data_IF_392941717788
#
_entry.id   IF_392941717788
#
_cell.length_a   1.000
_cell.length_b   1.000
_cell.length_c   1.000
_cell.angle_alpha   90.00
_cell.angle_beta   90.00
_cell.angle_gamma   90.00
#
_symmetry.space_group_name_H-M   'P 1'
#
loop_
_entity.id
_entity.type
_entity.pdbx_description
1 polymer ?
#
# COMPACT_ATOMS: atom_id res chain seq x y z
N UNK A 1 -4.86 -3.19 -90.39
CA UNK A 1 -4.36 -2.00 -89.33
C UNK A 1 -4.12 -2.58 -87.59
N UNK A 2 -3.34 -2.34 -87.43
CA UNK A 2 -2.40 -1.64 -86.64
C UNK A 2 -2.64 -0.28 -85.80
N UNK A 3 -2.78 -0.46 -84.91
CA UNK A 3 -2.04 0.08 -83.77
C UNK A 3 -1.78 -0.15 -81.97
N UNK A 4 -0.95 -0.22 -81.44
CA UNK A 4 -0.72 -0.53 -80.37
C UNK A 4 -1.49 0.77 -79.72
N UNK A 5 -1.21 0.62 -78.17
CA UNK A 5 -0.57 1.98 -77.23
C UNK A 5 -0.66 1.04 -75.87
N UNK A 6 -0.47 0.97 -75.48
CA UNK A 6 1.10 1.18 -74.64
C UNK A 6 0.45 1.01 -72.72
N UNK A 7 0.78 0.20 -72.26
CA UNK A 7 2.10 -0.07 -71.48
C UNK A 7 2.16 -0.91 -70.50
N UNK A 8 3.18 -2.15 -70.46
CA UNK A 8 3.39 -3.01 -69.59
C UNK A 8 3.21 -3.23 -68.74
N UNK A 9 3.18 -4.89 -68.64
CA UNK A 9 4.30 -5.88 -67.94
C UNK A 9 4.12 -6.43 -67.26
N UNK A 10 3.34 -7.19 -66.12
CA UNK A 10 4.16 -8.66 -66.34
C UNK A 10 4.43 -9.33 -64.49
N UNK A 11 3.92 -10.82 -64.64
CA UNK A 11 4.46 -11.96 -63.55
C UNK A 11 4.13 -11.72 -62.25
N UNK A 12 2.99 -12.67 -62.00
CA UNK A 12 2.87 -14.37 -62.14
C UNK A 12 4.17 -15.22 -61.40
N UNK A 13 3.76 -16.16 -60.88
CA UNK A 13 4.16 -17.13 -60.24
C UNK A 13 4.84 -17.71 -59.00
N UNK A 14 5.01 -18.46 -58.08
CA UNK A 14 3.90 -19.52 -58.13
C UNK A 14 4.89 -20.62 -56.36
N UNK A 15 3.59 -21.00 -55.82
CA UNK A 15 4.18 -22.16 -54.88
C UNK A 15 5.75 -22.06 -53.92
N UNK A 16 5.13 -22.40 -52.27
CA UNK A 16 5.96 -23.52 -51.91
C UNK A 16 5.22 -24.09 -50.60
N UNK A 17 4.50 -24.76 -50.74
CA UNK A 17 4.03 -25.16 -49.44
C UNK A 17 4.70 -26.29 -48.17
N UNK A 18 4.98 -26.00 -47.49
CA UNK A 18 4.91 -27.30 -46.52
C UNK A 18 4.21 -27.34 -45.02
N UNK A 19 3.15 -28.33 -45.17
CA UNK A 19 2.58 -28.98 -44.08
C UNK A 19 3.58 -29.20 -42.63
N UNK A 20 2.95 -28.28 -41.71
CA UNK A 20 3.29 -28.81 -40.63
C UNK A 20 2.16 -29.28 -39.32
N UNK A 21 1.32 -30.32 -39.68
CA UNK A 21 0.46 -31.02 -38.62
C UNK A 21 1.26 -31.87 -37.77
N UNK A 22 1.16 -31.49 -36.39
CA UNK A 22 1.36 -32.18 -35.42
C UNK A 22 2.07 -30.96 -34.35
N UNK A 23 2.15 -31.45 -33.14
CA UNK A 23 1.34 -32.12 -32.17
C UNK A 23 0.99 -30.33 -30.96
N UNK A 24 -0.33 -30.60 -30.63
CA UNK A 24 -0.40 -31.75 -29.17
C UNK A 24 0.29 -31.32 -28.06
N UNK A 25 -0.55 -30.46 -27.31
CA UNK A 25 -0.54 -30.58 -26.28
C UNK A 25 -1.18 -29.01 -25.49
N UNK A 26 -1.95 -29.59 -24.64
CA UNK A 26 -2.44 -28.47 -23.97
C UNK A 26 -1.81 -27.79 -22.89
N UNK A 27 -0.80 -26.27 -22.92
CA UNK A 27 0.00 -26.03 -22.17
C UNK A 27 -0.26 -24.29 -22.45
N UNK A 28 -0.98 -23.74 -23.00
CA UNK A 28 -0.87 -22.43 -23.13
C UNK A 28 -2.40 -21.81 -22.44
N UNK A 29 -3.28 -22.66 -21.23
CA UNK A 29 -4.10 -22.31 -20.51
C UNK A 29 -3.63 -22.03 -19.06
N UNK A 30 -2.59 -22.67 -18.79
CA UNK A 30 -2.17 -22.71 -17.13
C UNK A 30 -0.82 -21.71 -17.27
N UNK A 31 -0.22 -20.97 -18.23
CA UNK A 31 0.87 -19.89 -18.18
C UNK A 31 0.32 -18.49 -18.37
N UNK A 32 -1.22 -18.49 -18.27
CA UNK A 32 -1.95 -17.04 -18.46
C UNK A 32 -2.70 -16.99 -17.45
N UNK A 33 -2.22 -17.87 -16.22
CA UNK A 33 -2.78 -17.19 -14.89
C UNK A 33 -1.40 -15.75 -14.71
N UNK A 34 -2.01 -15.01 -15.23
CA UNK A 34 -1.14 -13.22 -15.02
C UNK A 34 -0.47 -13.47 -13.99
N UNK A 35 0.69 -12.57 -13.47
CA UNK A 35 0.94 -12.39 -12.15
C UNK A 35 0.45 -11.66 -12.07
N UNK A 36 -0.53 -10.81 -11.73
CA UNK A 36 -1.14 -9.64 -11.01
C UNK A 36 -0.48 -8.98 -9.99
N UNK A 37 0.16 -8.00 -9.85
CA UNK A 37 1.11 -7.23 -9.04
C UNK A 37 0.41 -5.81 -8.52
N UNK A 38 0.68 -5.55 -7.39
CA UNK A 38 0.07 -4.39 -7.26
C UNK A 38 0.88 -3.62 -5.88
N UNK A 39 1.83 -2.39 -6.64
CA UNK A 39 2.49 -1.59 -5.94
C UNK A 39 1.44 -0.95 -5.17
N UNK A 40 2.42 -0.53 -3.49
CA UNK A 40 1.94 -0.09 -2.50
C UNK A 40 2.84 1.08 -1.91
N UNK A 41 2.72 1.91 -1.86
CA UNK A 41 3.61 3.75 -1.26
C UNK A 41 2.79 3.63 0.18
N UNK A 42 3.99 3.28 1.02
CA UNK A 42 3.94 3.56 2.49
C UNK A 42 4.12 4.85 2.55
N UNK A 43 3.18 5.94 3.22
CA UNK A 43 2.98 7.09 3.61
C UNK A 43 3.19 7.78 5.15
N UNK A 44 4.28 8.27 5.17
CA UNK A 44 4.38 8.88 6.94
C UNK A 44 4.04 7.54 8.25
N UNK A 45 4.78 6.16 7.28
CA UNK A 45 5.27 5.50 8.60
C UNK A 45 6.81 5.25 8.06
N UNK A 46 7.80 5.19 9.43
CA UNK A 46 8.93 5.04 9.22
C UNK A 46 9.45 3.47 8.58
N UNK A 47 10.30 3.50 7.21
CA UNK A 47 10.61 1.63 7.06
C UNK A 47 10.89 0.82 7.75
N UNK A 48 11.49 1.08 8.97
CA UNK A 48 12.00 0.56 10.10
C UNK A 48 10.80 -0.07 11.15
N UNK A 49 9.55 0.75 11.13
CA UNK A 49 8.57 -0.19 11.85
C UNK A 49 8.06 -0.51 11.37
N UNK A 50 7.47 -1.17 9.87
CA UNK A 50 7.24 -1.93 9.12
C UNK A 50 7.85 -3.23 9.03
N UNK A 51 7.02 -4.22 10.05
CA UNK A 51 7.74 -5.55 10.26
C UNK A 51 7.31 -6.99 8.70
N UNK A 52 6.04 -6.27 8.36
CA UNK A 52 5.44 -7.39 7.62
C UNK A 52 3.91 -6.74 6.50
N UNK A 53 4.10 -7.22 5.43
CA UNK A 53 3.11 -6.34 4.70
C UNK A 53 2.36 -7.86 3.81
N UNK A 54 1.00 -8.30 4.03
CA UNK A 54 0.09 -9.70 3.72
C UNK A 54 -1.32 -9.14 3.19
N UNK A 55 -1.71 -10.33 2.73
CA UNK A 55 -3.00 -10.62 2.39
C UNK A 55 -3.60 -11.11 3.20
N UNK A 56 -4.86 -10.32 3.84
CA UNK A 56 -5.65 -11.41 4.60
C UNK A 56 -6.45 -12.36 4.05
N UNK A 57 -5.77 -13.68 4.24
CA UNK A 57 -6.89 -15.16 3.32
C UNK A 57 -8.18 -15.39 3.98
N UNK A 58 -7.81 -15.66 5.43
CA UNK A 58 -8.83 -16.42 6.58
C UNK A 58 -9.41 -15.16 7.07
N UNK A 59 -9.65 -13.96 7.08
CA UNK A 59 -10.54 -12.63 7.22
C UNK A 59 -9.84 -12.31 9.00
N UNK A 60 -9.17 -13.24 9.25
CA UNK A 60 -8.66 -13.30 10.77
C UNK A 60 -7.93 -12.07 11.45
N UNK A 61 -7.04 -10.61 10.16
CA UNK A 61 -7.14 -9.48 10.47
C UNK A 61 -5.49 -10.09 10.81
N UNK A 62 -4.90 -10.86 10.93
CA UNK A 62 -3.49 -11.15 11.09
C UNK A 62 -2.79 -11.28 10.00
N UNK A 63 -1.24 -11.31 9.87
CA UNK A 63 -0.92 -11.70 9.00
C UNK A 63 0.01 -13.21 9.56
N UNK A 64 -0.62 -14.28 9.32
CA UNK A 64 -0.48 -15.65 9.61
C UNK A 64 0.82 -15.76 8.84
N UNK A 65 1.88 -17.02 9.32
CA UNK A 65 3.48 -17.47 8.40
C UNK A 65 2.69 -18.52 7.14
N UNK A 66 0.97 -18.61 6.71
CA UNK A 66 0.86 -19.17 5.60
C UNK A 66 0.50 -18.09 4.58
N UNK A 67 -0.19 -17.18 5.08
CA UNK A 67 -0.64 -16.10 4.29
C UNK A 67 0.55 -15.23 3.64
N UNK A 68 1.40 -15.63 3.60
CA UNK A 68 2.59 -14.79 3.21
C UNK A 68 2.58 -15.54 1.73
N UNK A 69 1.88 -14.92 0.92
CA UNK A 69 2.49 -14.54 -0.77
C UNK A 69 3.12 -13.36 -0.69
N UNK A 70 3.71 -12.79 0.47
CA UNK A 70 4.40 -11.35 0.31
C UNK A 70 5.46 -11.50 1.68
N UNK A 71 6.14 -12.16 1.80
CA UNK A 71 7.25 -12.77 3.00
C UNK A 71 8.28 -11.61 2.78
N UNK A 72 8.24 -10.12 3.48
CA UNK A 72 9.26 -9.53 4.00
C UNK A 72 9.56 -10.29 5.46
N UNK A 73 9.71 -11.23 5.33
CA UNK A 73 10.30 -11.46 7.24
C UNK A 73 12.00 -10.61 7.25
N UNK A 74 12.12 -9.53 7.78
CA UNK A 74 13.07 -9.16 8.39
C UNK A 74 13.35 -9.74 9.92
N UNK A 75 14.91 -9.89 9.87
CA UNK A 75 14.92 -10.41 10.86
C UNK A 75 16.35 -9.60 12.06
N UNK A 76 15.92 -10.10 13.24
CA UNK A 76 16.87 -9.21 14.02
C UNK A 76 18.35 -8.74 13.60
N UNK A 77 18.75 -9.74 12.57
CA UNK A 77 20.15 -9.94 12.25
C UNK A 77 20.20 -9.20 10.82
N UNK A 78 19.02 -8.61 10.10
CA UNK A 78 19.32 -8.21 8.90
C UNK A 78 19.55 -7.10 8.75
N UNK A 79 21.08 -6.65 8.61
CA UNK A 79 21.30 -4.94 7.67
C UNK A 79 20.70 -4.31 7.51
N UNK A 80 20.36 -3.22 6.95
CA UNK A 80 19.37 -2.04 5.90
C UNK A 80 19.60 -2.17 4.84
N UNK A 81 20.79 -2.78 4.30
CA UNK A 81 21.02 -3.09 2.59
C UNK A 81 20.16 -4.53 2.90
N UNK A 82 20.25 -5.50 3.51
CA UNK A 82 19.49 -6.38 3.73
C UNK A 82 18.13 -6.61 3.52
N UNK A 83 17.74 -5.95 4.51
CA UNK A 83 16.24 -5.87 4.69
C UNK A 83 15.83 -5.29 3.23
N UNK A 84 16.73 -4.01 2.31
CA UNK A 84 16.27 -3.56 1.35
C UNK A 84 16.35 -4.45 0.07
N UNK A 85 17.12 -5.79 0.25
CA UNK A 85 17.42 -6.67 -0.88
C UNK A 85 16.20 -7.45 -0.87
N UNK A 86 15.16 -7.44 0.08
CA UNK A 86 14.08 -8.57 0.63
C UNK A 86 12.78 -8.29 0.19
N UNK A 87 12.74 -5.96 0.45
CA UNK A 87 11.86 -5.38 0.06
C UNK A 87 12.18 -5.06 -1.43
N UNK A 88 11.72 -5.69 -2.48
CA UNK A 88 11.93 -5.18 -4.01
C UNK A 88 11.52 -3.73 -4.19
N UNK A 89 12.05 -2.96 -3.31
CA UNK A 89 11.53 -1.29 -3.44
C UNK A 89 11.88 -1.30 -4.83
N UNK A 90 10.96 -0.60 -6.08
CA UNK A 90 11.29 -0.10 -6.94
C UNK A 90 12.07 0.92 -6.60
N UNK A 91 12.90 1.65 -7.80
CA UNK A 91 13.43 3.39 -7.91
C UNK A 91 12.77 4.31 -6.93
N UNK A 92 11.53 4.38 -6.99
CA UNK A 92 10.60 5.37 -6.20
C UNK A 92 10.27 4.95 -4.33
N UNK A 93 11.04 3.29 -4.11
CA UNK A 93 10.49 2.56 -2.70
C UNK A 93 9.69 2.39 -2.12
N UNK A 94 8.87 1.95 -3.24
CA UNK A 94 7.83 1.36 -3.08
C UNK A 94 7.67 -0.32 -3.23
N UNK A 95 6.76 -0.98 -2.24
CA UNK A 95 6.56 -2.47 -2.14
C UNK A 95 5.90 -2.78 -3.27
N UNK A 96 5.77 -4.13 -3.62
CA UNK A 96 5.11 -5.22 -4.32
C UNK A 96 4.65 -6.29 -4.21
N UNK A 97 3.21 -6.44 -3.96
CA UNK A 97 2.80 -7.93 -3.93
C UNK A 97 2.75 -8.45 -5.34
N UNK A 98 3.48 -10.23 -5.10
CA UNK A 98 3.60 -10.70 -6.51
C UNK A 98 2.44 -11.69 -6.11
N UNK A 99 1.20 -11.77 -7.02
CA UNK A 99 0.12 -12.90 -7.13
C UNK A 99 -1.47 -12.14 -6.19
N UNK A 100 -1.08 -10.63 -6.29
CA UNK A 100 -2.59 -9.93 -5.68
C UNK A 100 -3.67 -10.44 -5.96
N UNK A 101 -4.66 -10.76 -4.98
CA UNK A 101 -6.41 -10.93 -5.02
C UNK A 101 -6.86 -9.53 -4.92
N UNK A 102 -7.53 -8.94 -5.49
CA UNK A 102 -8.09 -8.06 -5.41
C UNK A 102 -9.26 -8.24 -4.33
N UNK A 103 -10.12 -9.29 -4.28
CA UNK A 103 -10.79 -9.59 -3.02
C UNK A 103 -10.76 -9.73 -1.84
N UNK A 104 -9.57 -9.53 -1.32
CA UNK A 104 -8.49 -10.03 -0.02
C UNK A 104 -8.19 -8.61 0.58
N UNK A 105 -8.59 -8.02 1.78
CA UNK A 105 -7.60 -6.84 2.38
C UNK A 105 -6.09 -7.24 2.20
N UNK A 106 -5.60 -6.30 2.18
CA UNK A 106 -3.92 -5.95 2.70
C UNK A 106 -4.23 -5.49 3.89
N UNK A 107 -3.09 -6.79 4.83
CA UNK A 107 -2.83 -6.19 6.51
C UNK A 107 -0.93 -5.40 6.13
N UNK A 108 -0.92 -4.62 7.01
CA UNK A 108 0.12 -3.94 6.93
C UNK A 108 0.63 -4.11 8.52
N UNK A 109 1.86 -4.89 9.28
CA UNK A 109 2.34 -5.31 11.11
C UNK A 109 2.68 -4.21 10.86
N UNK A 110 3.16 -3.15 11.96
CA UNK A 110 3.85 -2.34 12.28
C UNK A 110 4.15 -3.17 13.54
N UNK A 111 5.54 -2.66 14.47
CA UNK A 111 6.28 -2.86 15.48
C UNK A 111 6.94 -2.01 16.15
N UNK A 112 6.43 -1.04 17.69
CA UNK A 112 7.10 0.21 18.17
C UNK A 112 8.51 -0.37 18.74
N UNK A 113 9.22 0.34 18.13
CA UNK A 113 10.82 -0.34 17.92
C UNK A 113 11.94 1.12 18.70
N UNK A 114 12.97 1.11 18.34
CA UNK A 114 13.69 2.38 19.34
C UNK A 114 12.75 3.74 18.64
N UNK A 115 12.71 3.77 17.11
CA UNK A 115 12.30 5.15 16.81
C UNK A 115 10.46 5.55 17.84
N UNK A 116 10.34 5.14 18.66
CA UNK A 116 9.17 5.47 19.21
C UNK A 116 9.42 4.96 21.16
N UNK A 117 8.25 4.19 21.45
CA UNK A 117 8.99 3.62 22.85
C UNK A 117 9.05 2.57 23.11
N UNK A 118 9.72 1.48 22.17
CA UNK A 118 10.71 0.39 22.13
C UNK A 118 9.86 -0.51 22.71
N UNK A 119 8.58 -0.65 22.68
CA UNK A 119 8.05 -1.48 23.56
C UNK A 119 7.49 -2.33 23.14
N UNK A 120 7.98 -3.09 21.94
CA UNK A 120 7.73 -4.40 20.80
C UNK A 120 6.12 -4.69 20.47
N UNK A 121 5.33 -3.58 21.24
CA UNK A 121 3.99 -3.82 20.61
C UNK A 121 3.48 -3.95 18.94
N UNK A 122 2.70 -4.59 18.88
CA UNK A 122 2.72 -4.96 17.05
C UNK A 122 1.37 -4.28 16.95
N UNK A 123 0.99 -3.96 16.07
CA UNK A 123 -0.35 -3.25 15.47
C UNK A 123 -0.72 -3.71 14.17
N UNK A 124 -1.68 -4.09 14.06
CA UNK A 124 -1.98 -4.55 12.60
C UNK A 124 -2.98 -3.82 11.71
N UNK A 125 -2.85 -3.07 10.70
CA UNK A 125 -3.69 -1.91 10.16
C UNK A 125 -4.03 -3.03 8.95
N UNK A 126 -5.72 -3.43 8.64
CA UNK A 126 -6.54 -3.48 7.47
C UNK A 126 -6.67 -1.98 6.52
N UNK A 127 -6.35 -2.97 5.29
CA UNK A 127 -6.54 -1.86 4.32
C UNK A 127 -7.84 -2.32 3.48
N UNK A 128 -8.35 -1.48 2.42
CA UNK A 128 -9.40 -2.19 1.31
C UNK A 128 -8.49 -2.41 0.15
N UNK A 129 -8.57 -3.20 -0.29
CA UNK A 129 -7.66 -3.11 -1.99
C UNK A 129 -8.50 -2.07 -2.82
N UNK A 130 -7.49 -1.33 -3.48
CA UNK A 130 -7.71 -0.66 -4.31
C UNK A 130 -7.77 -1.36 -6.21
N UNK A 131 -8.44 -0.81 -7.06
CA UNK A 131 -8.19 -1.38 -8.52
C UNK A 131 -6.73 -1.14 -8.72
N UNK A 132 -6.46 -2.61 -9.97
CA UNK A 132 -4.62 -2.89 -9.71
C UNK A 132 -4.02 -2.12 -10.59
N UNK A 133 -4.85 -1.45 -11.27
CA UNK A 133 -4.20 0.27 -12.05
C UNK A 133 -3.72 0.73 -10.72
N UNK A 134 -4.47 1.08 -10.10
CA UNK A 134 -4.08 2.09 -8.84
C UNK A 134 -2.83 2.03 -8.25
N UNK A 135 -2.28 2.82 -7.49
CA UNK A 135 -0.98 2.75 -6.59
C UNK A 135 -2.17 3.05 -4.92
N UNK A 136 -1.52 1.67 -4.09
CA UNK A 136 -2.08 1.63 -3.14
C UNK A 136 -1.46 2.17 -2.17
N UNK A 137 -2.49 3.63 -1.57
CA UNK A 137 -1.67 4.05 -0.02
C UNK A 137 -1.60 3.33 0.70
N UNK A 138 -0.87 3.08 2.28
CA UNK A 138 -1.00 2.50 3.05
C UNK A 138 -0.20 3.35 4.35
N UNK A 139 -1.12 4.04 4.15
CA UNK A 139 -1.10 5.22 5.52
C UNK A 139 -2.13 4.64 6.75
N UNK A 140 -2.35 5.46 8.17
CA UNK A 140 -3.12 5.65 8.96
C UNK A 140 -4.69 6.33 8.29
N UNK A 141 -4.35 7.14 8.04
CA UNK A 141 -5.50 8.21 6.97
C UNK A 141 -6.11 7.46 6.06
N UNK A 142 -5.19 6.89 4.92
CA UNK A 142 -5.72 5.34 4.36
C UNK A 142 -6.82 4.71 4.73
N UNK A 143 -6.64 3.84 6.05
CA UNK A 143 -7.11 2.90 6.80
C UNK A 143 -8.65 3.65 7.50
N UNK A 144 -8.76 4.81 7.79
CA UNK A 144 -9.53 5.43 8.35
C UNK A 144 -10.50 6.10 6.75
N UNK A 145 -10.01 5.80 5.64
CA UNK A 145 -10.98 6.15 4.53
C UNK A 145 -11.58 4.68 3.98
N UNK A 146 -10.85 4.03 4.30
CA UNK A 146 -11.44 2.37 4.01
C UNK A 146 -12.00 1.98 5.38
N UNK A 147 -12.28 2.44 6.09
CA UNK A 147 -13.46 2.43 7.42
C UNK A 147 -14.81 2.79 7.41
N UNK A 148 -15.21 3.62 6.39
CA UNK A 148 -15.68 5.34 6.50
C UNK A 148 -15.39 5.35 7.65
N UNK A 149 -14.60 5.91 8.05
CA UNK A 149 -14.49 6.90 9.43
C UNK A 149 -13.98 8.53 9.29
N UNK A 150 -13.61 8.41 8.11
CA UNK A 150 -13.28 9.88 7.58
C UNK A 150 -13.50 9.94 6.27
N UNK A 151 -13.94 11.35 5.54
CA UNK A 151 -14.33 11.46 4.34
C UNK A 151 -13.66 12.77 3.83
N UNK A 152 -13.62 13.42 2.76
CA UNK A 152 -13.20 14.68 1.95
C UNK A 152 -11.77 15.09 2.83
N UNK A 153 -10.54 13.89 3.43
CA UNK A 153 -9.36 14.54 3.35
C UNK A 153 -8.63 14.77 2.69
N UNK A 154 -8.87 14.61 1.31
CA UNK A 154 -8.00 15.07 -0.07
C UNK A 154 -7.01 16.76 0.48
N UNK A 155 -7.63 17.36 0.87
CA UNK A 155 -6.86 18.69 1.33
C UNK A 155 -5.61 18.05 1.82
N UNK A 156 -5.76 17.57 3.25
CA UNK A 156 -4.85 16.92 3.84
C UNK A 156 -3.92 16.01 3.56
N UNK A 157 -4.53 15.04 2.50
CA UNK A 157 -3.82 14.20 1.69
C UNK A 157 -2.17 15.05 0.64
N UNK A 158 -2.88 16.45 0.51
CA UNK A 158 -2.18 16.73 -0.59
C UNK A 158 -1.48 18.24 0.25
N UNK A 159 -1.29 18.22 1.41
CA UNK A 159 -0.48 19.61 2.48
C UNK A 159 0.58 18.32 2.83
N UNK A 160 1.73 18.99 1.98
CA UNK A 160 2.67 18.52 2.72
C UNK A 160 2.61 18.44 4.21
N UNK A 161 3.16 19.74 4.72
CA UNK A 161 3.65 20.59 6.06
C UNK A 161 1.98 19.89 7.02
N UNK A 162 1.25 20.17 6.64
CA UNK A 162 0.07 19.29 7.62
C UNK A 162 0.46 17.57 7.50
N UNK A 163 0.85 16.67 6.70
CA UNK A 163 0.62 15.96 6.52
C UNK A 163 1.60 14.58 7.18
N UNK A 164 2.78 15.73 7.00
CA UNK A 164 3.90 15.07 7.36
C UNK A 164 4.28 14.82 9.69
N UNK A 165 3.59 16.36 9.43
CA UNK A 165 3.45 15.95 11.00
C UNK A 165 2.75 15.56 12.01
N UNK A 166 0.93 15.28 10.84
CA UNK A 166 -0.19 14.28 11.50
C UNK A 166 -0.07 13.09 11.09
N UNK A 167 0.78 12.56 10.31
CA UNK A 167 1.06 11.03 9.88
C UNK A 167 2.08 11.05 11.35
N UNK A 168 2.83 11.67 12.02
CA UNK A 168 3.71 11.67 13.24
C UNK A 168 2.65 11.17 14.66
N UNK A 169 1.99 12.09 14.48
CA UNK A 169 1.09 12.47 15.61
C UNK A 169 -0.05 11.11 15.48
N UNK A 170 -0.82 10.91 14.73
CA UNK A 170 -1.57 9.98 14.22
C UNK A 170 -0.75 8.58 14.89
N UNK A 171 0.63 8.29 14.18
CA UNK A 171 1.47 6.98 14.55
C UNK A 171 1.55 6.82 15.95
N UNK A 172 2.16 7.76 16.46
CA UNK A 172 2.09 7.64 18.11
C UNK A 172 0.90 7.58 18.95
N UNK A 173 0.05 8.10 18.56
CA UNK A 173 -1.41 7.85 18.70
C UNK A 173 -1.90 6.12 18.36
N UNK A 174 -1.61 5.77 17.38
CA UNK A 174 -1.85 3.99 17.09
C UNK A 174 -1.14 3.65 17.94
N UNK A 175 -0.17 3.27 18.51
CA UNK A 175 0.90 2.49 19.66
C UNK A 175 0.42 2.79 20.82
N UNK A 176 0.12 4.14 21.38
CA UNK A 176 -0.40 4.41 22.36
C UNK A 176 -1.47 4.07 22.80
N UNK A 177 -2.61 4.14 22.38
CA UNK A 177 -3.89 3.56 22.56
C UNK A 177 -3.74 1.72 22.42
N UNK A 178 -3.15 1.32 21.09
CA UNK A 178 -3.24 0.02 21.25
C UNK A 178 -2.79 -0.79 22.42
N UNK A 179 -1.70 -0.62 23.36
CA UNK A 179 -1.26 -0.77 24.22
C UNK A 179 -2.14 -0.40 25.32
N UNK A 180 -2.55 0.71 25.46
CA UNK A 180 -3.99 0.46 26.56
C UNK A 180 -5.26 -0.13 26.31
N UNK A 181 -5.34 -0.39 24.94
CA UNK A 181 -6.28 -1.33 24.54
C UNK A 181 -6.19 -3.05 25.42
N UNK A 182 -5.44 -2.88 24.71
CA UNK A 182 -4.42 -4.47 25.63
C UNK A 182 -4.32 -4.49 26.81
N UNK A 183 -3.62 -3.38 27.14
CA UNK A 183 -3.70 -3.57 29.03
C UNK A 183 -4.78 -3.53 29.17
N UNK A 184 -5.84 -3.31 28.82
CA UNK A 184 -7.37 -4.00 29.19
C UNK A 184 -8.18 -5.04 28.90
N UNK A 185 -7.18 -6.48 28.30
CA UNK A 185 -7.37 -7.21 27.56
C UNK A 185 -8.58 -7.59 26.89
N UNK A 186 -8.68 -6.19 25.51
CA UNK A 186 -8.84 -6.48 24.46
C UNK A 186 -7.90 -6.99 23.24
N UNK A 187 -8.80 -7.99 22.64
CA UNK A 187 -7.86 -8.55 21.67
C UNK A 187 -6.80 -7.81 20.50
N UNK A 188 -6.35 -8.05 20.16
CA UNK A 188 -5.32 -7.30 18.78
C UNK A 188 -6.48 -6.25 17.63
N UNK A 189 -6.76 -7.47 17.15
CA UNK A 189 -7.59 -7.32 16.10
C UNK A 189 -8.91 -6.17 16.89
N UNK A 190 -9.54 -6.40 17.39
CA UNK A 190 -10.56 -5.68 18.45
C UNK A 190 -9.95 -4.12 18.71
N UNK A 191 -8.72 -4.33 19.55
CA UNK A 191 -7.86 -2.91 19.83
C UNK A 191 -7.31 -2.26 18.56
N UNK A 192 -6.84 -2.85 17.42
CA UNK A 192 -7.01 -2.45 16.15
C UNK A 192 -8.20 -1.34 15.71
N UNK A 193 -9.45 -1.78 15.64
CA UNK A 193 -10.45 -1.52 15.28
C UNK A 193 -10.63 -0.15 16.15
N UNK A 194 -10.88 -0.37 17.42
CA UNK A 194 -11.04 0.44 18.56
C UNK A 194 -10.59 1.54 18.27
N UNK A 195 -8.86 1.68 18.03
CA UNK A 195 -8.01 2.89 17.86
C UNK A 195 -8.03 3.08 17.00
N UNK A 196 -8.89 3.13 15.98
CA UNK A 196 -8.86 3.32 14.27
C UNK A 196 -9.83 4.37 14.66
N UNK A 197 -10.69 4.64 15.22
CA UNK A 197 -12.44 4.99 16.11
C UNK A 197 -11.81 6.04 16.89
N UNK A 198 -10.79 6.01 17.72
CA UNK A 198 -10.52 6.86 18.68
C UNK A 198 -9.21 7.75 18.22
N UNK A 199 -8.40 7.46 16.80
CA UNK A 199 -8.01 8.14 16.50
C UNK A 199 -8.73 8.76 14.83
N UNK A 200 -10.27 8.82 14.62
CA UNK A 200 -10.88 9.45 13.47
C UNK A 200 -11.36 10.49 14.75
N UNK A 201 -12.49 9.86 15.91
CA UNK A 201 -13.04 10.97 16.58
C UNK A 201 -11.83 12.18 16.81
N UNK A 202 -10.76 11.66 17.51
CA UNK A 202 -10.05 12.69 17.22
C UNK A 202 -9.29 13.93 16.43
N UNK A 203 -9.44 13.60 14.99
CA UNK A 203 -9.00 14.13 14.14
C UNK A 203 -10.54 14.82 13.87
N UNK A 204 -11.59 13.99 14.02
CA UNK A 204 -12.57 15.12 14.34
C UNK A 204 -12.93 16.30 14.56
N UNK A 205 -12.78 16.10 15.76
CA UNK A 205 -12.53 17.19 16.82
C UNK A 205 -12.03 18.86 17.04
N UNK A 206 -10.70 18.18 16.25
CA UNK A 206 -9.90 19.55 16.01
C UNK A 206 -10.33 19.00 14.36
N UNK A 207 -11.24 19.24 13.95
CA UNK A 207 -11.69 19.30 12.20
C UNK A 207 -10.37 19.82 11.61
N UNK A 208 -9.93 18.55 11.25
CA UNK A 208 -9.00 18.14 10.16
C UNK A 208 -9.25 18.50 8.87
N UNK A 209 -10.28 18.36 8.45
CA UNK A 209 -10.66 19.18 6.79
C UNK A 209 -10.48 20.29 6.90
N UNK A 210 -11.18 21.32 7.39
CA UNK A 210 -11.22 22.56 7.51
C UNK A 210 -10.09 23.55 8.45
N UNK A 211 -10.27 23.90 9.59
CA UNK A 211 -9.52 25.23 9.94
C UNK A 211 -8.55 24.49 10.31
N UNK A 212 -8.10 23.27 10.81
CA UNK A 212 -6.81 23.07 11.68
C UNK A 212 -5.77 23.09 10.13
N UNK A 213 -6.14 22.45 9.28
CA UNK A 213 -4.98 22.29 8.12
C UNK A 213 -5.15 23.01 7.39
N UNK A 214 -5.82 24.50 7.05
CA UNK A 214 -5.64 26.01 7.03
C UNK A 214 -4.59 26.77 7.75
N UNK A 215 -4.62 26.03 9.67
CA UNK A 215 -3.59 27.08 10.58
C UNK A 215 -2.05 26.17 10.06
N UNK A 216 -2.45 25.05 9.73
CA UNK A 216 -0.50 24.14 9.62
C UNK A 216 -0.69 25.00 8.60
N UNK A 217 -1.10 25.02 7.24
CA UNK A 217 -0.32 25.38 6.01
C UNK A 217 -0.18 26.58 5.62
N UNK A 218 -0.83 27.20 6.44
CA UNK A 218 -0.23 28.68 6.72
C UNK A 218 0.90 29.31 7.79
N UNK A 219 1.48 28.07 8.38
CA UNK A 219 2.59 28.03 9.01
C UNK A 219 3.97 28.09 8.07
N UNK A 220 4.00 27.44 6.76
CA UNK A 220 4.91 26.95 6.14
C UNK A 220 6.21 26.12 6.98
N UNK A 221 7.18 26.72 7.11
CA UNK A 221 8.08 25.59 7.23
C UNK A 221 8.20 26.26 9.11
N UNK A 222 7.58 27.47 9.67
CA UNK A 222 7.40 27.80 10.87
C UNK A 222 7.27 27.05 12.55
N UNK A 223 7.78 26.61 12.53
CA UNK A 223 8.12 25.51 13.51
C UNK A 223 7.24 26.30 15.19
N UNK A 224 7.61 27.52 15.16
CA UNK A 224 7.14 27.72 16.46
C UNK A 224 5.61 28.15 16.30
N UNK A 225 5.12 28.43 14.86
CA UNK A 225 3.44 28.70 14.65
C UNK A 225 2.53 27.17 14.74
N UNK A 226 3.07 26.42 13.79
CA UNK A 226 3.50 24.79 14.52
C UNK A 226 2.74 24.26 15.20
N UNK A 227 4.04 24.26 16.55
CA UNK A 227 3.73 24.21 17.68
C UNK A 227 2.75 24.89 18.65
N UNK A 228 2.16 26.31 17.93
CA UNK A 228 1.04 26.88 18.70
C UNK A 228 -0.04 26.13 18.47
N UNK A 229 -0.25 25.60 17.62
CA UNK A 229 -1.50 24.97 16.74
C UNK A 229 -1.64 23.48 17.42
N UNK A 230 -0.93 22.91 17.94
CA UNK A 230 -0.70 21.73 18.67
C UNK A 230 -1.00 21.37 19.95
N UNK A 231 -0.78 23.17 20.39
CA UNK A 231 -1.19 22.92 22.05
C UNK A 231 -2.17 23.48 22.17
#
# INVERSE_FOLDING_TARGET
MLFNRFTKFFLVIILISTVFIGCGSNKNKKEAKELLQKILQVVGIPYDVVVNICQDGNGDGICNATEVTAKITINKLDTVDTILEKIKLDENGRYIIEHYDSTKNILMELEDNEAFENTQQRVTIPYKPTPIEDLQELSILQALLDRNLLTNIDKVKSSKNSRTLLDKIILSSLFYNQRILEEHNMSKFDATERNLDYIAEGLRDINITGDFTDRLDGCEDNLTCTNRILL
#
